data_IF_182081242683
#
_entry.id   IF_182081242683
#
_cell.length_a   1.000
_cell.length_b   1.000
_cell.length_c   1.000
_cell.angle_alpha   90.00
_cell.angle_beta   90.00
_cell.angle_gamma   90.00
#
_symmetry.space_group_name_H-M   'P 1'
#
loop_
_entity.id
_entity.type
_entity.pdbx_description
1 polymer ?
#
# COMPACT_ATOMS: atom_id res chain seq x y z
N UNK A 1 27.65 -47.82 -57.67
CA UNK A 1 27.84 -47.68 -56.70
C UNK A 1 27.28 -46.27 -56.20
N UNK A 2 26.12 -46.93 -54.84
CA UNK A 2 25.15 -45.47 -54.44
C UNK A 2 25.82 -44.89 -53.02
N UNK A 3 26.09 -44.14 -53.07
CA UNK A 3 26.46 -43.54 -51.79
C UNK A 3 25.49 -42.94 -50.97
N UNK A 4 24.82 -43.47 -50.11
CA UNK A 4 23.66 -42.90 -49.44
C UNK A 4 24.30 -41.84 -48.51
N UNK A 5 24.16 -40.92 -48.47
CA UNK A 5 24.32 -40.02 -47.62
C UNK A 5 22.83 -39.43 -46.72
N UNK A 6 23.26 -40.41 -45.03
CA UNK A 6 22.28 -40.24 -44.09
C UNK A 6 23.00 -38.16 -43.46
N UNK A 7 21.66 -37.46 -43.79
CA UNK A 7 21.93 -36.28 -42.57
C UNK A 7 20.81 -36.46 -41.06
N UNK A 8 22.05 -36.27 -40.64
CA UNK A 8 21.16 -36.54 -39.24
C UNK A 8 20.88 -35.27 -38.75
N UNK A 9 19.55 -35.18 -39.14
CA UNK A 9 19.04 -33.52 -38.00
C UNK A 9 19.00 -33.90 -36.69
N UNK A 10 20.08 -32.96 -36.05
CA UNK A 10 20.05 -32.64 -34.92
C UNK A 10 18.93 -31.79 -34.30
N UNK A 11 17.55 -32.50 -33.71
CA UNK A 11 16.95 -31.41 -33.29
C UNK A 11 17.37 -30.90 -32.38
N UNK A 12 17.18 -29.48 -31.93
CA UNK A 12 18.23 -28.50 -30.76
C UNK A 12 16.77 -28.86 -29.89
N UNK A 13 16.18 -29.40 -29.11
CA UNK A 13 15.10 -28.76 -27.67
C UNK A 13 15.71 -27.95 -27.06
N UNK A 14 15.41 -26.81 -27.20
CA UNK A 14 15.18 -25.54 -26.21
C UNK A 14 14.39 -25.97 -25.16
N UNK A 15 14.67 -26.21 -24.09
CA UNK A 15 14.10 -26.62 -23.11
C UNK A 15 14.01 -24.92 -22.44
N UNK A 16 12.35 -24.48 -22.45
CA UNK A 16 12.02 -22.81 -22.10
C UNK A 16 12.32 -23.11 -20.59
N UNK A 17 12.95 -22.44 -19.81
CA UNK A 17 13.09 -22.59 -18.70
C UNK A 17 12.38 -21.42 -18.35
N UNK A 18 11.07 -22.30 -17.85
CA UNK A 18 9.92 -21.59 -17.58
C UNK A 18 10.68 -21.67 -15.44
N UNK A 19 10.91 -20.01 -15.49
CA UNK A 19 10.65 -19.69 -13.96
C UNK A 19 9.40 -19.75 -13.05
N UNK A 20 9.28 -21.01 -12.25
CA UNK A 20 7.92 -20.86 -11.31
C UNK A 20 7.85 -19.54 -11.13
N UNK A 21 6.28 -18.83 -11.38
CA UNK A 21 5.76 -17.97 -10.37
C UNK A 21 5.71 -17.35 -9.15
N UNK A 22 5.62 -19.09 -8.66
CA UNK A 22 5.86 -19.19 -7.02
C UNK A 22 7.00 -18.68 -6.21
N UNK A 23 7.66 -17.27 -6.75
CA UNK A 23 8.92 -16.65 -6.23
C UNK A 23 8.31 -15.48 -5.85
N UNK A 24 6.89 -15.02 -6.52
CA UNK A 24 6.35 -13.92 -6.69
C UNK A 24 5.56 -13.24 -5.51
N UNK A 25 5.46 -14.16 -4.71
CA UNK A 25 4.43 -14.38 -3.77
C UNK A 25 3.13 -13.19 -3.63
N UNK A 26 2.45 -13.40 -3.17
CA UNK A 26 1.18 -13.09 -3.24
C UNK A 26 1.24 -11.61 -2.18
N UNK A 27 1.46 -10.41 -2.85
CA UNK A 27 1.67 -9.11 -1.85
C UNK A 27 0.26 -8.90 -0.77
N UNK A 28 0.03 -8.77 0.26
CA UNK A 28 -0.68 -8.69 1.29
C UNK A 28 -0.60 -8.18 2.34
N UNK A 29 -1.54 -7.35 2.84
CA UNK A 29 -1.10 -6.76 4.01
C UNK A 29 -1.50 -7.74 5.16
N UNK A 30 -0.81 -7.84 6.27
CA UNK A 30 -0.77 -8.62 7.00
C UNK A 30 -1.08 -8.46 8.63
N UNK A 31 -0.90 -7.16 8.86
CA UNK A 31 -1.39 -6.09 10.26
C UNK A 31 -1.23 -4.81 9.59
N UNK A 32 -2.24 -4.16 10.18
CA UNK A 32 -2.60 -2.89 9.74
C UNK A 32 -3.39 -2.13 11.08
N UNK A 33 -2.62 -1.21 11.74
CA UNK A 33 -3.17 -0.63 12.62
C UNK A 33 -3.40 0.85 12.45
N UNK A 34 -3.98 1.94 13.07
CA UNK A 34 -4.18 2.80 12.93
C UNK A 34 -4.32 4.52 14.48
N UNK A 35 -3.75 4.97 14.51
CA UNK A 35 -3.90 5.54 15.92
C UNK A 35 -4.11 7.03 15.40
N UNK A 36 -5.08 7.55 16.21
CA UNK A 36 -5.09 9.25 16.30
C UNK A 36 -4.63 10.27 16.88
N UNK A 37 -3.84 10.99 17.27
CA UNK A 37 -3.26 11.77 18.20
C UNK A 37 -3.83 13.20 17.53
N UNK A 38 -4.63 14.18 18.31
CA UNK A 38 -4.74 15.36 17.41
C UNK A 38 -5.34 15.43 16.27
N UNK A 39 -4.64 16.00 15.38
CA UNK A 39 -4.92 16.24 14.10
C UNK A 39 -4.08 15.64 13.44
N UNK A 40 -3.58 14.78 13.67
CA UNK A 40 -2.87 13.17 13.05
C UNK A 40 -3.38 11.97 13.31
N UNK A 41 -2.89 11.41 11.98
CA UNK A 41 -3.30 10.11 12.25
C UNK A 41 -2.02 9.24 11.84
N UNK A 42 -1.79 7.99 12.38
CA UNK A 42 -0.28 7.03 12.04
C UNK A 42 -0.99 5.90 11.66
N UNK A 43 -0.67 5.62 10.63
CA UNK A 43 -0.85 4.04 9.95
C UNK A 43 0.07 3.35 10.07
N UNK A 44 0.16 2.36 10.61
CA UNK A 44 1.61 1.47 10.76
C UNK A 44 1.06 -0.30 10.33
N UNK A 45 1.61 -0.44 9.87
CA UNK A 45 1.40 -2.40 9.56
C UNK A 45 2.83 -2.97 8.83
N UNK A 46 2.29 -4.32 8.34
CA UNK A 46 3.35 -5.07 7.53
C UNK A 46 2.83 -5.50 6.62
N UNK A 47 3.68 -5.33 5.39
CA UNK A 47 3.37 -6.32 4.09
C UNK A 47 4.09 -7.33 3.89
N UNK A 48 3.17 -8.54 3.36
CA UNK A 48 4.09 -9.67 3.14
C UNK A 48 3.97 -10.02 1.54
N UNK A 49 4.41 -10.93 1.11
CA UNK A 49 4.73 -11.68 -0.32
C UNK A 49 5.20 -10.58 -1.16
N UNK A 50 6.01 -10.12 -0.84
CA UNK A 50 7.19 -9.35 -1.47
C UNK A 50 8.21 -10.05 -2.03
N UNK A 51 8.06 -10.99 -2.09
CA UNK A 51 9.73 -12.19 -2.66
C UNK A 51 11.05 -11.17 -2.82
N UNK A 52 11.35 -11.00 -3.94
CA UNK A 52 13.14 -10.90 -3.72
C UNK A 52 12.94 -9.45 -3.77
N UNK A 53 12.16 -8.35 -3.68
CA UNK A 53 12.26 -6.76 -3.94
C UNK A 53 12.57 -6.16 -2.70
N UNK A 54 13.70 -4.98 -3.08
CA UNK A 54 14.44 -4.29 -2.38
C UNK A 54 13.53 -3.56 -1.37
N UNK A 55 12.38 -3.13 -1.67
CA UNK A 55 11.62 -1.56 -1.59
C UNK A 55 10.30 -1.98 -2.12
N UNK A 56 9.17 -1.45 -1.10
CA UNK A 56 7.85 -1.23 -1.74
C UNK A 56 7.73 -0.10 -1.44
N UNK A 57 6.78 0.95 -2.47
CA UNK A 57 6.38 1.59 -1.80
C UNK A 57 4.73 1.95 -1.59
N UNK A 58 4.32 2.43 -0.16
CA UNK A 58 3.40 2.71 -0.07
C UNK A 58 2.31 3.82 0.51
N UNK A 59 1.05 4.00 0.13
CA UNK A 59 0.87 5.45 0.24
C UNK A 59 -0.40 5.25 1.38
N UNK A 60 -0.86 6.16 1.74
CA UNK A 60 -2.34 6.11 3.14
C UNK A 60 -2.97 7.12 2.97
N UNK A 61 -3.97 7.16 2.49
CA UNK A 61 -5.01 8.20 2.14
C UNK A 61 -5.97 8.54 3.07
N UNK A 62 -6.82 9.68 3.39
CA UNK A 62 -7.59 9.86 4.09
C UNK A 62 -8.53 11.23 3.54
N UNK A 63 -9.98 11.27 4.27
CA UNK A 63 -10.50 12.39 3.99
C UNK A 63 -10.69 13.46 5.78
N UNK A 64 -9.90 14.23 5.91
CA UNK A 64 -10.26 14.64 7.02
C UNK A 64 -11.12 15.54 7.36
N UNK A 65 -12.04 15.78 9.02
CA UNK A 65 -12.91 16.50 8.61
C UNK A 65 -12.97 17.21 9.84
N UNK A 66 -13.14 18.27 10.64
CA UNK A 66 -13.16 19.28 11.38
C UNK A 66 -15.05 18.58 11.74
N UNK A 67 -14.59 17.95 12.80
CA UNK A 67 -16.48 18.10 13.59
C UNK A 67 -16.89 18.79 14.22
N UNK A 68 -18.13 18.78 15.15
CA UNK A 68 -18.60 19.59 16.15
C UNK A 68 -18.72 18.40 17.12
N UNK A 69 -19.29 19.28 18.21
CA UNK A 69 -19.76 17.22 19.57
C UNK A 69 -21.03 17.25 18.87
N UNK A 70 -22.11 17.45 18.39
CA UNK A 70 -22.83 16.76 17.44
C UNK A 70 -22.62 16.02 16.30
N UNK A 71 -22.17 16.01 16.21
CA UNK A 71 -21.65 14.67 14.76
C UNK A 71 -22.24 15.04 13.91
N UNK A 72 -22.57 16.29 13.41
CA UNK A 72 -23.31 16.89 12.13
C UNK A 72 -22.09 16.75 10.96
N UNK A 73 -22.76 16.34 10.14
CA UNK A 73 -21.52 16.27 8.96
C UNK A 73 -21.13 18.11 8.80
N UNK A 74 -19.66 18.38 8.26
CA UNK A 74 -18.94 19.52 8.52
C UNK A 74 -19.63 19.96 6.96
N UNK A 75 -19.26 20.82 6.95
CA UNK A 75 -19.64 21.96 5.37
C UNK A 75 -18.21 21.54 4.72
N UNK A 76 -18.27 21.35 3.61
CA UNK A 76 -17.36 20.95 2.49
C UNK A 76 -15.79 22.07 2.66
N UNK A 77 -15.76 23.35 3.60
CA UNK A 77 -14.98 23.46 3.64
C UNK A 77 -13.91 23.35 5.15
N UNK A 78 -14.72 22.26 6.11
CA UNK A 78 -14.10 21.45 6.79
C UNK A 78 -13.47 20.19 6.60
N UNK A 79 -13.85 19.60 5.45
CA UNK A 79 -12.88 18.92 4.70
C UNK A 79 -11.63 18.89 3.81
N UNK A 80 -11.06 18.19 3.68
CA UNK A 80 -9.52 17.81 3.37
C UNK A 80 -9.39 16.82 3.20
N UNK A 81 -8.86 16.44 1.92
CA UNK A 81 -8.15 15.08 1.37
C UNK A 81 -6.64 14.89 2.25
N UNK A 82 -6.17 13.74 2.62
CA UNK A 82 -4.55 14.10 3.35
C UNK A 82 -4.16 12.44 2.90
N UNK A 83 -2.58 12.75 2.80
CA UNK A 83 -2.12 11.75 2.38
C UNK A 83 -0.74 11.58 2.52
N UNK A 84 0.05 10.66 2.67
CA UNK A 84 1.48 10.09 3.19
C UNK A 84 1.95 9.02 2.58
N UNK A 85 3.21 9.15 2.28
CA UNK A 85 3.31 8.04 1.33
C UNK A 85 5.27 8.08 1.66
N UNK A 86 5.50 6.68 1.33
CA UNK A 86 6.95 6.58 1.40
C UNK A 86 7.58 4.67 1.06
N UNK A 87 8.94 4.99 0.60
CA UNK A 87 9.57 3.60 0.18
C UNK A 87 9.90 3.36 1.63
N UNK A 88 9.51 1.77 1.75
CA UNK A 88 9.97 0.58 2.92
C UNK A 88 11.03 -0.18 2.41
N UNK A 89 11.76 -0.35 3.11
CA UNK A 89 12.77 -1.46 2.88
C UNK A 89 12.28 -3.13 2.86
N UNK A 90 12.48 -3.66 2.22
CA UNK A 90 11.86 -5.32 2.25
C UNK A 90 12.78 -5.99 2.81
N UNK A 91 12.28 -7.11 3.60
CA UNK A 91 13.39 -7.83 4.36
C UNK A 91 12.71 -9.48 4.20
N UNK A 92 13.42 -10.56 3.29
CA UNK A 92 12.54 -12.19 3.43
C UNK A 92 11.36 -11.71 3.25
N UNK A 93 10.92 -10.96 1.92
CA UNK A 93 9.55 -10.69 1.32
C UNK A 93 8.43 -10.19 2.28
N UNK A 94 9.06 -9.43 3.51
CA UNK A 94 7.97 -8.60 4.47
C UNK A 94 8.60 -7.22 4.40
N UNK A 95 7.93 -6.07 4.44
CA UNK A 95 7.90 -4.67 4.88
C UNK A 95 6.96 -4.34 5.83
N UNK A 96 8.03 -3.87 6.89
CA UNK A 96 7.57 -2.71 7.88
C UNK A 96 6.96 -1.48 7.34
N UNK A 97 6.38 -0.62 7.80
CA UNK A 97 5.87 0.24 7.67
C UNK A 97 5.22 1.55 8.70
N UNK A 98 5.17 3.03 8.55
CA UNK A 98 4.60 3.82 9.86
C UNK A 98 4.57 4.83 8.40
N UNK A 99 3.41 5.41 8.52
CA UNK A 99 3.12 6.41 7.81
C UNK A 99 1.64 7.40 8.97
N UNK A 100 2.56 9.02 9.22
CA UNK A 100 1.46 9.82 9.50
C UNK A 100 1.17 10.68 8.82
N UNK A 101 -0.41 11.35 8.84
CA UNK A 101 -0.82 11.97 7.60
C UNK A 101 -1.62 12.90 9.10
N UNK A 102 -1.36 14.62 8.76
CA UNK A 102 -1.94 15.58 9.41
C UNK A 102 -2.85 16.53 8.61
N UNK A 103 -3.68 16.82 9.86
CA UNK A 103 -4.48 17.36 8.82
C UNK A 103 -3.82 19.15 9.22
N UNK A 104 -4.36 19.98 8.41
CA UNK A 104 -4.42 21.39 8.61
C UNK A 104 -5.70 22.33 8.22
N UNK A 105 -6.74 22.95 9.31
CA UNK A 105 -7.75 23.63 8.72
C UNK A 105 -6.99 24.89 8.81
N UNK A 106 -7.86 25.74 8.24
CA UNK A 106 -8.14 27.49 8.22
C UNK A 106 -9.93 27.84 8.01
N UNK A 107 -10.15 28.38 9.43
CA UNK A 107 -9.17 28.53 10.98
C UNK A 107 -8.96 27.07 11.52
N UNK A 108 -8.56 27.31 12.45
CA UNK A 108 -8.13 26.01 13.29
C UNK A 108 -9.06 24.88 13.93
N UNK A 109 -8.80 23.85 13.65
CA UNK A 109 -10.07 22.97 14.15
C UNK A 109 -9.53 22.54 15.29
N UNK A 110 -10.23 23.51 16.96
CA UNK A 110 -9.76 23.55 18.23
C UNK A 110 -11.09 23.01 18.54
N UNK A 111 -11.03 22.84 20.08
CA UNK A 111 -11.84 22.27 21.16
C UNK A 111 -13.07 22.89 21.28
N UNK A 112 -14.61 23.34 21.07
CA UNK A 112 -14.96 21.82 21.07
C UNK A 112 -15.10 20.96 20.13
N UNK A 113 -14.93 21.14 18.99
CA UNK A 113 -14.13 20.73 17.81
C UNK A 113 -13.25 19.41 17.66
N UNK A 114 -13.71 18.68 16.72
CA UNK A 114 -12.05 17.32 16.91
C UNK A 114 -12.31 17.28 15.76
N UNK A 115 -10.59 16.83 15.08
CA UNK A 115 -10.59 16.18 14.15
C UNK A 115 -11.02 14.52 13.57
N UNK A 116 -11.64 14.29 12.78
CA UNK A 116 -12.10 12.86 12.48
C UNK A 116 -11.54 12.12 10.89
N UNK A 117 -10.81 11.37 11.38
CA UNK A 117 -10.88 10.56 9.87
C UNK A 117 -11.47 9.88 8.93
N UNK A 118 -12.02 9.56 7.74
CA UNK A 118 -12.80 8.68 7.15
C UNK A 118 -11.95 8.31 5.94
N UNK A 119 -12.58 7.32 5.63
CA UNK A 119 -11.75 6.48 4.33
C UNK A 119 -10.31 6.37 4.62
N UNK A 120 -9.92 5.91 5.51
CA UNK A 120 -8.20 5.68 5.85
C UNK A 120 -7.91 4.45 4.83
N UNK A 121 -7.28 4.53 4.12
CA UNK A 121 -6.67 3.70 2.95
C UNK A 121 -5.29 3.43 3.20
N UNK A 122 -4.55 2.05 2.98
CA UNK A 122 -3.38 2.10 2.72
C UNK A 122 -3.30 1.07 1.46
N UNK A 123 -2.46 1.84 0.74
CA UNK A 123 -2.51 1.07 -0.98
C UNK A 123 -0.65 0.87 -1.00
N UNK A 124 -0.43 -0.35 -1.61
CA UNK A 124 0.50 -0.48 -1.93
C UNK A 124 0.82 -0.20 -3.78
N UNK A 125 1.32 0.91 -4.20
CA UNK A 125 0.79 1.20 -5.63
C UNK A 125 1.59 0.73 -6.48
N UNK A 126 2.55 -0.08 -6.10
CA UNK A 126 3.46 -0.81 -7.05
C UNK A 126 2.25 -2.40 -7.65
N UNK A 127 2.01 -2.92 -6.59
CA UNK A 127 1.06 -3.89 -6.60
C UNK A 127 -0.33 -3.65 -6.53
N UNK A 128 -0.80 -2.81 -6.36
CA UNK A 128 -2.33 -2.28 -6.89
C UNK A 128 -3.22 -3.00 -5.29
N UNK A 129 -2.63 -3.38 -4.21
CA UNK A 129 -2.81 -3.91 -3.07
C UNK A 129 -3.58 -2.90 -2.05
N UNK A 130 -4.77 -2.87 -1.62
CA UNK A 130 -4.89 -2.03 -0.25
C UNK A 130 -6.53 -2.25 0.63
N UNK A 131 -6.23 -1.84 1.64
CA UNK A 131 -6.78 -2.11 3.02
C UNK A 131 -7.18 -0.83 3.06
N UNK A 132 -8.67 -1.07 3.12
CA UNK A 132 -9.70 0.04 3.74
C UNK A 132 -10.04 0.07 5.30
N UNK A 133 -8.89 1.04 6.61
CA UNK A 133 -8.99 0.81 7.42
C UNK A 133 -10.41 0.78 8.31
N UNK A 134 -11.35 2.07 7.29
CA UNK A 134 -12.27 2.98 8.25
C UNK A 134 -12.24 4.43 8.59
N UNK A 135 -12.45 4.40 9.71
CA UNK A 135 -12.68 5.81 10.30
C UNK A 135 -12.34 5.97 12.31
N UNK A 136 -11.49 7.08 12.25
CA UNK A 136 -11.29 7.14 13.48
C UNK A 136 -11.10 8.77 14.04
#
# INVERSE_FOLDING_TARGET
MRRLLLVATIALATAALTVPAALAGSPHFVSVTATRSGNSITVSGKEAGLGNETQVHIEVTATAECVNGGKKHPKAENKESVSAEGDFPVQNGKADFSLTLTASFQPDCSPPMTVRFSNVVVTDTEHGVSKNLGSF
#
